data_IF_523207323042
#
_entry.id   IF_523207323042
#
_cell.length_a   1.000
_cell.length_b   1.000
_cell.length_c   1.000
_cell.angle_alpha   90.00
_cell.angle_beta   90.00
_cell.angle_gamma   90.00
#
_symmetry.space_group_name_H-M   'P 1'
#
loop_
_entity.id
_entity.type
_entity.pdbx_description
1 polymer ?
#
# COMPACT_ATOMS: atom_id res chain seq x y z
N UNK A 1 31.34 27.03 1.49
CA UNK A 1 30.92 28.36 0.13
C UNK A 1 30.98 27.90 -0.86
N UNK A 2 29.74 27.99 -1.32
CA UNK A 2 29.33 27.79 -3.10
C UNK A 2 28.46 29.11 -2.86
N UNK A 3 28.76 29.34 -3.85
CA UNK A 3 28.11 30.89 -4.96
C UNK A 3 27.04 30.20 -5.70
N UNK A 4 25.53 30.47 -5.16
CA UNK A 4 24.54 30.42 -6.41
C UNK A 4 24.59 31.43 -7.90
N UNK A 5 24.42 30.86 -8.94
CA UNK A 5 24.27 31.57 -9.99
C UNK A 5 23.04 32.31 -10.32
N UNK A 6 23.16 33.96 -10.89
CA UNK A 6 22.60 34.71 -11.45
C UNK A 6 21.59 34.81 -12.57
N UNK A 7 20.19 34.75 -11.93
CA UNK A 7 19.23 34.14 -12.96
C UNK A 7 18.72 35.87 -13.89
N UNK A 8 18.90 35.79 -14.76
CA UNK A 8 18.75 36.96 -15.91
C UNK A 8 17.27 37.49 -16.20
N UNK A 9 16.52 38.39 -15.88
CA UNK A 9 15.56 38.87 -16.19
C UNK A 9 15.29 39.51 -17.25
N UNK A 10 13.85 38.85 -17.79
CA UNK A 10 13.49 39.40 -19.30
C UNK A 10 12.56 40.10 -18.77
N UNK A 11 12.04 41.49 -19.05
CA UNK A 11 11.15 42.51 -19.15
C UNK A 11 9.74 41.68 -19.84
N UNK A 12 8.59 41.56 -19.15
CA UNK A 12 7.47 41.13 -19.64
C UNK A 12 6.73 42.61 -20.27
N UNK A 13 6.46 42.68 -21.16
CA UNK A 13 5.67 43.99 -21.82
C UNK A 13 3.94 44.07 -21.41
N UNK A 14 3.37 44.74 -20.83
CA UNK A 14 2.47 44.70 -20.67
C UNK A 14 1.16 44.83 -21.48
N UNK A 15 0.40 44.13 -21.60
CA UNK A 15 -1.19 44.37 -22.82
C UNK A 15 -2.37 45.48 -21.88
N UNK A 16 -2.89 46.40 -22.53
CA UNK A 16 -3.73 47.36 -22.13
C UNK A 16 -5.05 46.76 -21.54
N UNK A 17 -5.07 47.32 -20.76
CA UNK A 17 -6.72 47.53 -20.09
C UNK A 17 -8.04 47.81 -20.72
N UNK A 18 -8.95 46.52 -20.87
CA UNK A 18 -10.30 47.30 -21.44
C UNK A 18 -10.92 47.30 -19.76
N UNK A 19 -11.57 47.52 -19.61
CA UNK A 19 -12.19 48.21 -18.11
C UNK A 19 -13.85 47.73 -18.33
N UNK A 20 -13.93 46.57 -18.02
CA UNK A 20 -15.26 46.21 -18.07
C UNK A 20 -15.84 46.31 -16.59
N UNK A 21 -16.63 47.02 -16.18
CA UNK A 21 -17.69 47.87 -15.06
C UNK A 21 -18.64 46.65 -14.85
N UNK A 22 -18.06 45.92 -14.21
CA UNK A 22 -18.90 44.74 -13.17
C UNK A 22 -19.71 44.90 -11.95
N UNK A 23 -20.67 45.22 -11.93
CA UNK A 23 -21.83 45.27 -10.88
C UNK A 23 -21.56 44.52 -9.95
N UNK A 24 -20.67 44.67 -9.10
CA UNK A 24 -20.52 43.81 -7.72
C UNK A 24 -22.24 43.95 -6.80
N UNK A 25 -23.01 43.09 -7.04
CA UNK A 25 -23.68 42.05 -6.32
C UNK A 25 -23.02 41.74 -4.82
N UNK A 26 -22.46 42.76 -3.98
CA UNK A 26 -21.79 41.84 -2.75
C UNK A 26 -22.93 41.10 -2.14
N UNK A 27 -22.97 39.54 -2.36
CA UNK A 27 -23.48 38.79 -1.41
C UNK A 27 -22.30 38.88 -0.35
N UNK A 28 -22.48 39.00 0.96
CA UNK A 28 -21.41 38.86 1.71
C UNK A 28 -21.64 37.83 2.72
N UNK A 29 -20.97 36.64 2.28
CA UNK A 29 -21.25 35.62 2.66
C UNK A 29 -20.32 35.71 3.70
N UNK A 30 -20.70 35.03 5.01
CA UNK A 30 -19.29 35.83 6.02
C UNK A 30 -19.20 33.63 6.33
N UNK A 31 -18.11 33.97 6.04
CA UNK A 31 -17.33 32.62 5.97
C UNK A 31 -16.71 32.99 7.64
N UNK A 32 -18.00 32.66 8.15
CA UNK A 32 -17.57 31.68 9.61
C UNK A 32 -17.12 30.80 9.69
N UNK A 33 -15.34 30.74 9.21
CA UNK A 33 -15.12 29.71 9.52
C UNK A 33 -14.91 29.64 11.17
N UNK A 34 -15.67 28.15 11.19
CA UNK A 34 -15.74 27.29 12.49
C UNK A 34 -14.21 26.99 12.72
N UNK A 35 -13.78 27.73 13.15
CA UNK A 35 -12.31 26.30 13.72
C UNK A 35 -12.18 25.01 14.44
N UNK A 36 -12.57 24.29 13.02
CA UNK A 36 -12.97 23.09 13.90
C UNK A 36 -12.14 22.59 15.07
N UNK A 37 -11.72 22.47 16.45
CA UNK A 37 -10.95 22.43 17.42
C UNK A 37 -11.08 20.97 17.20
N UNK A 38 -9.78 20.31 17.05
CA UNK A 38 -9.63 18.91 17.27
C UNK A 38 -10.36 18.24 18.58
N UNK A 39 -10.97 17.00 18.25
CA UNK A 39 -11.29 16.40 19.51
C UNK A 39 -10.30 15.71 20.70
N UNK A 40 -10.26 16.05 22.09
CA UNK A 40 -9.95 15.95 22.82
C UNK A 40 -8.80 14.62 23.10
N UNK A 41 -9.48 13.66 22.39
CA UNK A 41 -9.01 12.05 22.27
C UNK A 41 -8.00 12.00 21.73
N UNK A 42 -8.17 12.37 19.93
CA UNK A 42 -7.29 12.56 18.98
C UNK A 42 -6.00 13.70 19.78
N UNK A 43 -6.81 15.08 19.90
CA UNK A 43 -5.37 16.41 20.37
C UNK A 43 -4.44 15.48 21.75
N UNK A 44 -5.11 15.06 22.55
CA UNK A 44 -4.61 14.14 24.05
C UNK A 44 -3.56 13.19 23.08
N UNK A 45 -3.90 12.26 22.29
CA UNK A 45 -2.91 10.54 21.44
C UNK A 45 -1.77 11.93 20.86
N UNK A 46 -2.29 12.96 20.29
CA UNK A 46 -1.23 13.70 19.36
C UNK A 46 0.03 14.21 19.77
N UNK A 47 -0.24 14.27 21.13
CA UNK A 47 0.46 15.45 22.33
C UNK A 47 0.91 14.45 23.32
N UNK A 48 0.40 13.35 23.48
CA UNK A 48 1.58 12.02 23.97
C UNK A 48 2.56 11.77 22.61
N UNK A 49 2.34 11.39 21.52
CA UNK A 49 3.05 11.26 20.82
C UNK A 49 4.40 11.91 20.40
N UNK A 50 4.01 13.34 20.53
CA UNK A 50 4.82 14.41 20.37
C UNK A 50 5.64 14.41 21.54
N UNK A 51 5.07 14.32 22.43
CA UNK A 51 6.08 14.85 24.19
C UNK A 51 7.11 13.19 24.25
N UNK A 52 6.77 11.90 23.74
CA UNK A 52 7.42 10.87 23.40
C UNK A 52 8.74 11.13 22.80
N UNK A 53 8.79 11.93 22.16
CA UNK A 53 9.65 12.37 20.86
C UNK A 53 10.42 13.45 21.26
N UNK A 54 10.16 14.27 22.46
CA UNK A 54 10.59 15.04 22.82
C UNK A 54 9.97 16.46 22.18
N UNK A 55 9.24 16.48 21.44
CA UNK A 55 8.48 17.37 20.50
C UNK A 55 7.46 18.77 21.18
N UNK A 56 7.30 20.03 20.74
CA UNK A 56 6.89 20.71 21.42
C UNK A 56 4.90 20.52 21.59
N UNK A 57 4.18 19.62 22.43
CA UNK A 57 3.04 19.07 22.21
C UNK A 57 2.19 20.28 22.53
N UNK A 58 2.67 21.99 22.87
CA UNK A 58 0.89 22.33 22.81
C UNK A 58 -0.27 22.04 21.70
N UNK A 59 -1.23 22.88 22.31
CA UNK A 59 -2.29 23.05 21.50
C UNK A 59 -1.95 23.52 19.50
N UNK A 60 -1.39 24.22 19.53
CA UNK A 60 -1.12 25.03 18.67
C UNK A 60 -0.03 24.22 17.57
N UNK A 61 1.17 23.35 18.35
CA UNK A 61 1.46 22.68 17.51
C UNK A 61 0.97 21.46 17.04
N UNK A 62 -0.13 20.77 17.92
CA UNK A 62 -1.04 19.65 17.40
C UNK A 62 -1.77 19.90 16.52
N UNK A 63 -2.64 21.28 16.53
CA UNK A 63 -3.29 21.81 15.28
C UNK A 63 -2.75 21.93 14.11
N UNK A 64 -1.53 22.52 13.88
CA UNK A 64 -0.98 22.51 12.84
C UNK A 64 -0.84 20.87 12.09
N UNK A 65 -0.05 19.80 12.79
CA UNK A 65 -0.46 18.69 12.35
C UNK A 65 -1.46 18.18 11.62
N UNK A 66 -2.28 18.22 12.14
CA UNK A 66 -4.14 18.03 11.88
C UNK A 66 -4.85 18.62 10.57
N UNK A 67 -5.08 17.58 9.92
CA UNK A 67 -6.22 17.85 8.87
C UNK A 67 -7.49 16.96 9.00
N UNK A 68 -8.68 17.78 8.63
CA UNK A 68 -10.30 16.99 8.28
C UNK A 68 -10.36 16.60 7.19
N UNK A 69 -10.99 15.06 7.18
CA UNK A 69 -10.84 14.37 6.54
C UNK A 69 -12.58 13.59 6.24
N UNK A 70 -12.94 13.23 5.59
CA UNK A 70 -14.21 12.81 5.28
C UNK A 70 -14.11 11.03 4.97
N UNK A 71 -14.00 10.27 6.16
CA UNK A 71 -13.98 9.00 5.69
C UNK A 71 -15.39 8.03 6.00
N UNK A 72 -16.19 8.45 7.03
CA UNK A 72 -17.54 8.46 7.62
C UNK A 72 -18.70 9.55 7.00
N UNK A 73 -19.66 8.74 7.15
CA UNK A 73 -20.67 10.09 6.76
C UNK A 73 -20.92 10.79 7.67
N UNK A 74 -20.36 10.95 8.69
CA UNK A 74 -20.35 11.97 10.02
C UNK A 74 -19.44 13.44 9.41
N UNK A 75 -18.33 12.90 8.77
CA UNK A 75 -17.31 14.16 7.91
C UNK A 75 -16.35 14.73 9.27
N UNK A 76 -16.34 14.29 10.63
CA UNK A 76 -15.49 14.20 11.88
C UNK A 76 -14.30 13.35 11.94
N UNK A 77 -13.31 13.01 10.65
CA UNK A 77 -12.39 12.09 10.58
C UNK A 77 -11.19 12.99 10.34
N UNK A 78 -10.14 12.57 10.95
CA UNK A 78 -8.88 13.45 11.13
C UNK A 78 -7.85 12.84 10.82
N UNK A 79 -6.77 13.35 9.69
CA UNK A 79 -5.82 12.83 9.72
C UNK A 79 -4.37 13.90 10.32
N UNK A 80 -3.31 13.21 10.81
CA UNK A 80 -1.99 13.28 11.77
C UNK A 80 -1.25 13.81 10.42
N UNK A 81 -0.12 14.36 10.39
CA UNK A 81 1.00 14.37 9.27
C UNK A 81 1.71 14.97 9.99
N UNK A 82 3.31 13.85 10.79
CA UNK A 82 4.12 14.32 11.43
C UNK A 82 4.95 15.14 9.96
N UNK A 83 4.92 14.76 8.95
CA UNK A 83 5.77 15.71 8.03
C UNK A 83 6.22 17.36 8.56
N UNK A 84 4.50 17.78 8.82
CA UNK A 84 4.60 18.62 9.42
C UNK A 84 5.52 19.14 10.39
N UNK A 85 6.16 18.33 10.91
CA UNK A 85 6.67 18.97 12.04
C UNK A 85 8.18 19.41 12.28
N UNK A 86 8.67 18.83 10.86
CA UNK A 86 9.67 19.14 9.84
C UNK A 86 11.16 18.16 10.71
N UNK A 87 10.79 17.67 11.92
CA UNK A 87 11.93 16.76 12.26
C UNK A 87 12.05 15.25 11.73
N UNK A 88 13.28 15.27 11.94
CA UNK A 88 13.89 13.69 10.98
C UNK A 88 13.03 12.31 12.02
N UNK A 89 13.08 12.49 13.28
CA UNK A 89 12.53 11.51 13.79
C UNK A 89 11.26 11.12 13.63
N UNK A 90 10.57 11.50 12.80
CA UNK A 90 9.43 11.32 12.30
C UNK A 90 9.05 10.61 11.03
N UNK A 91 10.34 10.71 10.25
CA UNK A 91 10.66 10.63 8.78
C UNK A 91 11.36 9.11 8.43
N UNK A 92 11.50 8.80 7.37
CA UNK A 92 13.02 7.27 7.42
C UNK A 92 13.39 7.41 6.49
N UNK A 93 13.40 6.16 5.79
CA UNK A 93 13.69 6.25 4.00
C UNK A 93 12.59 5.37 3.70
N UNK A 94 11.38 5.31 4.57
CA UNK A 94 9.55 4.46 4.43
C UNK A 94 9.29 5.71 4.13
N UNK A 95 9.59 6.91 4.25
CA UNK A 95 8.83 8.54 4.19
C UNK A 95 8.19 8.61 5.71
N UNK A 96 7.13 9.68 6.21
CA UNK A 96 7.08 10.00 7.42
C UNK A 96 5.69 9.64 7.64
N UNK A 97 5.39 9.42 9.38
CA UNK A 97 4.34 8.95 10.00
C UNK A 97 3.31 9.44 9.52
N UNK A 98 2.24 8.94 9.53
CA UNK A 98 1.05 9.41 9.24
C UNK A 98 -0.02 8.73 10.22
N UNK A 99 -1.10 9.51 10.71
CA UNK A 99 -2.30 8.56 11.67
C UNK A 99 -3.38 9.07 10.58
N UNK A 100 -4.32 7.95 11.03
CA UNK A 100 -5.67 8.19 10.53
C UNK A 100 -6.36 8.29 11.65
N UNK A 101 -7.81 9.21 11.99
CA UNK A 101 -8.65 8.90 13.69
C UNK A 101 -10.32 9.10 12.86
N UNK A 102 -10.97 7.88 12.80
CA UNK A 102 -12.12 8.14 12.90
C UNK A 102 -13.66 7.66 13.34
N UNK A 103 -14.02 8.82 13.47
CA UNK A 103 -15.52 9.02 14.10
C UNK A 103 -15.82 7.83 14.59
N UNK A 104 -16.18 7.19 15.47
CA UNK A 104 -17.16 6.25 15.66
C UNK A 104 -17.87 6.26 17.45
N UNK A 105 -18.94 6.16 17.15
CA UNK A 105 -19.97 5.94 18.59
C UNK A 105 -19.18 7.07 19.74
N UNK A 106 -19.04 8.38 19.12
CA UNK A 106 -18.93 9.65 19.97
C UNK A 106 -17.66 9.71 20.72
N UNK A 107 -16.88 8.88 19.65
CA UNK A 107 -14.97 9.32 19.89
C UNK A 107 -14.62 8.95 19.00
N UNK A 108 -13.58 8.89 18.65
CA UNK A 108 -12.56 8.74 17.56
C UNK A 108 -11.72 7.26 18.02
N UNK A 109 -11.51 6.73 16.72
CA UNK A 109 -10.19 5.71 16.95
C UNK A 109 -9.21 5.35 15.88
N UNK A 110 -8.46 5.22 16.03
CA UNK A 110 -7.02 5.02 15.43
C UNK A 110 -7.14 3.61 14.54
N UNK A 111 -7.13 4.02 13.07
CA UNK A 111 -7.29 2.95 11.87
C UNK A 111 -5.92 2.62 11.34
N UNK A 112 -5.07 4.09 11.15
CA UNK A 112 -4.02 4.19 10.11
C UNK A 112 -2.89 4.44 11.43
N UNK A 113 -1.45 3.99 11.63
CA UNK A 113 -0.54 4.89 12.19
C UNK A 113 1.09 4.32 11.86
N UNK A 114 1.15 4.55 10.63
CA UNK A 114 2.40 3.84 9.55
C UNK A 114 3.25 5.05 9.09
N UNK A 115 4.69 4.87 8.77
CA UNK A 115 5.31 5.56 7.77
C UNK A 115 5.29 5.92 6.58
N UNK A 116 5.00 6.37 5.55
CA UNK A 116 4.55 6.06 4.32
C UNK A 116 5.56 6.93 3.24
N UNK A 117 5.84 6.69 2.62
CA UNK A 117 6.40 7.30 0.88
C UNK A 117 5.61 8.43 0.94
N UNK A 118 4.05 7.46 -0.07
CA UNK A 118 3.37 8.62 -0.48
C UNK A 118 1.83 8.20 0.55
N UNK A 119 0.84 8.77 0.47
CA UNK A 119 -0.37 8.69 1.24
C UNK A 119 -1.77 9.61 0.13
N UNK A 120 -2.80 8.55 -0.57
CA UNK A 120 -4.00 9.17 -1.07
C UNK A 120 -4.97 8.73 -0.18
N UNK A 121 -6.01 9.81 0.27
CA UNK A 121 -7.22 9.43 0.60
C UNK A 121 -8.09 9.88 -0.12
N UNK A 122 -9.08 8.71 -1.20
CA UNK A 122 -9.89 9.26 -2.61
C UNK A 122 -11.21 9.00 -1.30
N UNK A 123 -12.14 9.90 -1.49
CA UNK A 123 -13.48 10.06 -0.67
C UNK A 123 -14.42 9.70 -1.43
N UNK A 124 -15.35 8.54 -1.37
CA UNK A 124 -16.23 7.84 -2.17
C UNK A 124 -17.04 7.34 -1.18
N UNK A 125 -18.01 6.27 -1.59
CA UNK A 125 -18.64 5.19 -1.43
C UNK A 125 -18.38 3.67 -2.18
N UNK A 126 -17.28 2.78 -1.00
CA UNK A 126 -16.75 3.55 -0.24
C UNK A 126 -15.45 4.06 -0.14
N UNK A 127 -14.95 4.84 0.74
CA UNK A 127 -13.59 5.85 0.76
C UNK A 127 -12.38 5.20 0.80
N UNK A 128 -12.04 5.54 0.48
CA UNK A 128 -10.69 4.66 -0.10
C UNK A 128 -8.80 4.98 0.48
N UNK A 129 -8.36 4.67 0.47
CA UNK A 129 -6.65 5.10 1.11
C UNK A 129 -5.42 4.24 0.20
N UNK A 130 -4.92 5.09 -0.52
CA UNK A 130 -3.90 4.62 -1.26
C UNK A 130 -2.78 5.04 -0.35
N UNK A 131 -1.79 4.09 0.16
CA UNK A 131 -0.35 4.00 0.20
C UNK A 131 0.70 3.56 -0.68
N UNK A 132 1.34 4.54 -0.20
CA UNK A 132 3.44 3.60 -1.04
C UNK A 132 4.05 3.62 0.44
N UNK A 133 4.77 2.66 0.84
CA UNK A 133 5.72 2.32 1.88
C UNK A 133 7.12 2.22 1.28
N UNK A 134 7.78 1.66 2.45
CA UNK A 134 9.21 1.37 2.17
C UNK A 134 9.47 -0.28 1.46
N UNK A 135 10.15 0.00 -0.01
CA UNK A 135 10.19 -1.20 -0.63
C UNK A 135 10.20 -2.72 0.13
N UNK A 136 10.68 -2.75 1.12
CA UNK A 136 11.47 -3.58 1.50
C UNK A 136 10.24 -4.54 2.68
N UNK A 137 9.50 -3.51 2.68
CA UNK A 137 7.73 -4.17 3.12
C UNK A 137 7.06 -5.14 1.89
N UNK A 138 7.75 -5.34 0.81
CA UNK A 138 7.18 -5.64 -0.12
C UNK A 138 8.17 -6.73 -1.09
N UNK A 139 9.40 -7.07 -0.54
CA UNK A 139 10.49 -7.97 -1.37
C UNK A 139 10.91 -7.15 -2.11
N UNK A 140 10.77 -5.90 -2.46
CA UNK A 140 11.53 -4.63 -3.20
C UNK A 140 12.83 -3.91 -2.78
N UNK A 141 13.48 -3.44 -3.29
CA UNK A 141 14.65 -2.95 -2.71
C UNK A 141 14.34 -1.29 -2.87
N UNK A 142 15.21 -0.62 -1.48
CA UNK A 142 15.31 0.60 -1.65
C UNK A 142 13.88 0.95 -1.85
N UNK A 143 13.63 2.26 -2.43
CA UNK A 143 12.39 3.06 -2.53
C UNK A 143 11.31 2.66 -3.66
N UNK A 144 11.62 1.21 -3.98
CA UNK A 144 10.65 0.46 -5.01
C UNK A 144 9.14 0.70 -3.95
N UNK A 145 8.23 1.33 -5.07
CA UNK A 145 6.95 1.22 -4.73
C UNK A 145 6.74 -0.28 -3.81
N UNK A 146 6.27 -0.08 -2.76
CA UNK A 146 5.09 -1.16 -2.39
C UNK A 146 3.85 -0.53 -1.99
N UNK A 147 3.04 -0.55 -2.82
CA UNK A 147 1.97 -0.15 -3.53
C UNK A 147 0.64 -1.32 -2.23
N UNK A 148 -0.42 -0.31 -1.63
CA UNK A 148 -1.04 -0.94 -0.73
C UNK A 148 -2.08 0.12 -0.53
N UNK A 149 -3.53 -0.65 -1.04
CA UNK A 149 -4.69 -0.30 -0.78
C UNK A 149 -5.56 -0.48 0.24
N UNK A 150 -5.93 0.16 0.79
CA UNK A 150 -7.58 0.14 1.87
C UNK A 150 -8.81 0.78 1.09
N UNK A 151 -10.06 0.02 1.68
CA UNK A 151 -11.35 0.30 1.77
C UNK A 151 -11.94 0.70 3.26
N UNK A 152 -12.37 1.95 3.55
CA UNK A 152 -13.20 2.10 4.74
C UNK A 152 -13.92 0.79 4.72
N UNK A 153 -14.31 -0.23 5.66
CA UNK A 153 -15.70 -0.73 5.90
C UNK A 153 -16.22 -0.34 7.17
N UNK A 154 -17.75 0.35 7.10
CA UNK A 154 -18.27 1.01 8.28
C UNK A 154 -18.73 -0.08 8.43
N UNK A 155 -19.29 -1.23 8.64
CA UNK A 155 -19.79 -1.50 9.24
C UNK A 155 -18.57 -2.51 10.69
N UNK A 156 -17.52 -2.62 9.98
CA UNK A 156 -16.87 -3.49 10.78
C UNK A 156 -15.59 -2.48 11.42
N UNK A 157 -15.92 -0.79 11.32
CA UNK A 157 -14.60 0.08 12.11
C UNK A 157 -13.55 0.36 11.81
N UNK A 158 -13.45 -0.70 10.50
CA UNK A 158 -11.68 -0.35 9.69
C UNK A 158 -11.53 -0.33 8.49
N UNK A 159 -10.29 -0.49 8.30
CA UNK A 159 -9.93 -0.42 6.34
C UNK A 159 -9.85 -2.00 5.95
N UNK A 160 -9.93 -2.14 5.30
CA UNK A 160 -9.95 -3.45 4.82
C UNK A 160 -8.99 -3.58 3.59
N UNK A 161 -8.12 -4.31 3.51
CA UNK A 161 -7.43 -4.83 2.18
C UNK A 161 -8.07 -4.67 0.85
N UNK A 162 -7.53 -4.09 -0.12
CA UNK A 162 -8.13 -4.12 -1.15
C UNK A 162 -7.26 -4.28 -2.35
N UNK A 163 -7.26 -4.67 -3.52
CA UNK A 163 -6.79 -4.21 -4.51
C UNK A 163 -5.79 -2.64 -5.06
N UNK A 164 -4.73 -2.75 -5.40
CA UNK A 164 -4.14 -1.82 -5.03
C UNK A 164 -4.65 -0.47 -6.27
N UNK A 165 -4.05 0.39 -6.84
CA UNK A 165 -4.57 1.32 -7.84
C UNK A 165 -3.72 0.89 -8.67
N UNK A 166 -2.51 -0.01 -9.00
CA UNK A 166 -2.83 -0.99 -10.35
C UNK A 166 -3.21 -2.31 -10.54
N UNK A 167 -4.37 -2.96 -9.64
CA UNK A 167 -5.05 -3.54 -9.30
C UNK A 167 -4.56 -5.23 -9.39
N UNK A 168 -3.35 -4.36 -8.29
CA UNK A 168 -2.96 -6.09 -7.61
C UNK A 168 -3.80 -6.25 -6.67
N UNK A 169 -3.84 -7.21 -6.23
CA UNK A 169 -4.15 -7.99 -4.51
C UNK A 169 -3.26 -8.68 -4.32
N UNK A 170 -1.50 -8.97 -4.43
CA UNK A 170 -0.93 -9.88 -4.43
C UNK A 170 0.07 -9.40 -2.74
N UNK A 171 -0.31 -9.17 -1.95
CA UNK A 171 0.50 -8.57 -0.46
C UNK A 171 1.23 -9.91 -0.07
N UNK A 172 2.98 -9.28 -0.21
CA UNK A 172 4.03 -10.36 0.15
C UNK A 172 3.93 -9.85 1.37
N UNK A 173 4.91 -10.83 2.70
CA UNK A 173 4.97 -11.24 3.70
C UNK A 173 6.54 -10.41 3.80
N UNK A 174 6.33 -10.13 5.23
CA UNK A 174 5.26 -9.94 6.41
C UNK A 174 4.23 -8.60 5.96
N UNK A 175 3.01 -8.64 5.85
CA UNK A 175 1.90 -7.97 5.87
C UNK A 175 1.90 -7.14 6.72
N UNK A 176 2.00 -5.47 6.05
CA UNK A 176 1.50 -4.66 6.77
C UNK A 176 0.69 -4.47 7.28
N UNK A 177 0.91 -3.34 8.65
CA UNK A 177 -0.11 -3.65 9.69
C UNK A 177 -0.27 -2.06 9.34
N UNK A 178 -1.87 -1.65 9.31
CA UNK A 178 -2.61 -0.28 9.80
C UNK A 178 -1.85 -0.02 10.89
N UNK A 179 -2.22 -0.81 12.20
CA UNK A 179 -2.23 -0.55 13.48
C UNK A 179 -1.34 -1.45 14.22
N UNK A 180 -1.16 -1.15 15.02
CA UNK A 180 -0.27 -2.20 16.31
C UNK A 180 -1.79 -2.83 16.63
N UNK A 181 -1.70 -4.54 16.07
CA UNK A 181 -2.32 -5.33 17.00
C UNK A 181 -2.12 -5.73 18.32
N UNK A 182 -3.30 -5.08 19.39
CA UNK A 182 -3.48 -5.43 20.15
C UNK A 182 -4.66 -5.52 21.54
N UNK A 183 -5.28 -6.60 21.71
CA UNK A 183 -4.27 -7.46 22.45
C UNK A 183 -4.35 -8.97 21.93
N UNK A 184 -3.17 -9.35 21.60
CA UNK A 184 -3.47 -10.84 20.29
C UNK A 184 -4.23 -11.39 21.31
N UNK A 185 -5.39 -12.53 20.19
CA UNK A 185 -5.75 -13.39 20.37
C UNK A 185 -4.87 -14.47 21.17
N UNK A 186 -5.83 -15.53 22.36
CA UNK A 186 -4.61 -16.34 23.13
C UNK A 186 -3.95 -17.66 22.26
N UNK A 187 -4.72 -17.53 21.71
CA UNK A 187 -4.45 -18.84 20.21
C UNK A 187 -2.90 -17.85 19.75
N UNK A 188 -3.00 -16.56 19.17
CA UNK A 188 -2.04 -16.13 18.50
C UNK A 188 -0.55 -15.95 19.38
N UNK A 189 -0.75 -15.29 20.94
CA UNK A 189 0.07 -15.39 21.92
C UNK A 189 0.60 -16.90 22.41
N UNK A 190 -0.23 -17.81 22.09
CA UNK A 190 0.19 -18.98 22.58
C UNK A 190 1.47 -19.51 21.64
N UNK A 191 1.00 -19.16 19.93
CA UNK A 191 1.97 -19.37 18.81
C UNK A 191 3.46 -18.35 19.51
N UNK A 192 2.89 -17.67 19.57
CA UNK A 192 3.78 -16.48 19.60
C UNK A 192 4.83 -17.00 20.73
N UNK A 193 4.71 -17.00 21.87
CA UNK A 193 5.48 -18.04 23.50
C UNK A 193 5.89 -19.16 22.62
N UNK A 194 5.46 -19.82 21.51
CA UNK A 194 5.81 -21.41 21.22
C UNK A 194 6.81 -21.20 20.88
N UNK A 195 6.94 -20.05 19.73
CA UNK A 195 8.14 -20.30 18.75
C UNK A 195 8.98 -19.58 19.64
N UNK A 196 9.43 -18.83 20.56
CA UNK A 196 10.24 -17.65 21.65
C UNK A 196 10.62 -18.89 22.12
N UNK A 197 9.91 -20.39 23.20
CA UNK A 197 10.76 -21.59 24.05
C UNK A 197 10.59 -22.45 22.44
N UNK A 198 10.88 -22.75 21.46
CA UNK A 198 11.58 -23.52 20.32
C UNK A 198 13.25 -22.87 19.87
N UNK A 199 13.25 -21.47 20.11
CA UNK A 199 14.40 -20.58 19.43
C UNK A 199 15.02 -21.13 21.38
N UNK A 200 14.63 -20.71 21.93
CA UNK A 200 14.94 -20.52 23.16
C UNK A 200 15.75 -21.95 23.74
N UNK A 201 15.24 -23.08 23.77
CA UNK A 201 15.40 -24.15 23.52
C UNK A 201 16.82 -24.79 22.91
N UNK A 202 16.92 -23.62 21.87
CA UNK A 202 18.33 -23.99 20.99
C UNK A 202 19.38 -23.21 21.05
N UNK A 203 19.27 -22.10 22.03
CA UNK A 203 20.15 -21.21 22.84
C UNK A 203 19.55 -19.58 22.23
N UNK A 204 18.90 -19.94 21.36
CA UNK A 204 18.96 -18.77 19.89
C UNK A 204 17.89 -17.59 20.81
N UNK A 205 17.45 -16.06 20.07
CA UNK A 205 16.52 -15.58 20.40
C UNK A 205 16.03 -15.25 19.32
N UNK A 206 14.44 -14.96 19.34
CA UNK A 206 14.14 -14.55 18.25
C UNK A 206 13.73 -13.06 17.80
N UNK A 207 14.26 -13.36 16.95
CA UNK A 207 14.06 -11.82 15.95
C UNK A 207 13.24 -10.88 16.76
N UNK A 208 13.36 -9.77 17.26
CA UNK A 208 12.32 -8.93 17.78
C UNK A 208 11.78 -8.09 16.96
N UNK A 209 11.39 -8.17 15.98
CA UNK A 209 11.19 -7.60 14.51
C UNK A 209 9.40 -7.01 15.41
N UNK A 210 9.13 -5.31 14.93
CA UNK A 210 7.86 -4.79 15.79
C UNK A 210 6.73 -5.61 16.31
N UNK A 211 6.08 -6.84 15.23
CA UNK A 211 5.07 -7.24 15.18
C UNK A 211 5.35 -9.30 15.09
N UNK A 212 5.29 -9.85 16.64
CA UNK A 212 5.76 -11.47 15.93
C UNK A 212 4.44 -11.95 15.36
N UNK A 213 3.14 -11.22 15.37
CA UNK A 213 2.20 -11.64 14.43
C UNK A 213 1.43 -10.67 14.14
N UNK A 214 0.67 -10.86 12.44
CA UNK A 214 0.40 -9.94 12.08
C UNK A 214 -1.30 -9.93 11.44
N UNK A 215 -2.18 -9.37 11.63
CA UNK A 215 -3.53 -9.65 11.04
C UNK A 215 -3.41 -9.49 9.51
N UNK A 216 -4.11 -10.71 8.79
CA UNK A 216 -4.11 -10.73 7.46
C UNK A 216 -5.51 -10.59 6.84
N UNK A 217 -6.00 -10.18 5.96
CA UNK A 217 -7.17 -10.20 5.29
C UNK A 217 -7.92 -11.01 5.50
N UNK A 218 -9.49 -11.49 5.47
CA UNK A 218 -10.12 -12.84 5.61
C UNK A 218 -9.98 -14.02 5.00
N UNK A 219 -9.09 -15.20 5.46
CA UNK A 219 -8.96 -16.37 5.20
C UNK A 219 -9.89 -17.27 4.53
N UNK A 220 -11.05 -17.07 5.86
CA UNK A 220 -12.21 -18.16 5.28
C UNK A 220 -13.26 -17.98 4.94
N UNK A 221 -13.62 -17.04 4.96
CA UNK A 221 -14.50 -15.86 4.84
C UNK A 221 -15.77 -15.38 6.06
N UNK A 222 -15.22 -15.33 6.83
CA UNK A 222 -16.32 -15.05 8.17
C UNK A 222 -15.87 -13.54 8.25
N UNK A 223 -15.53 -13.06 7.52
CA UNK A 223 -15.53 -11.71 7.43
C UNK A 223 -14.69 -11.24 8.84
N UNK A 224 -13.87 -11.85 9.26
CA UNK A 224 -12.44 -11.10 10.62
C UNK A 224 -11.44 -11.71 9.30
N UNK A 225 -10.36 -10.88 10.12
CA UNK A 225 -9.16 -10.55 9.47
C UNK A 225 -8.48 -11.96 10.61
N UNK A 226 -7.75 -12.50 9.64
CA UNK A 226 -7.00 -13.70 10.16
C UNK A 226 -5.21 -13.34 10.79
N UNK A 227 -5.18 -14.13 11.60
CA UNK A 227 -3.14 -13.75 11.81
C UNK A 227 -2.81 -14.86 11.26
N UNK A 228 -1.38 -14.30 10.99
CA UNK A 228 -0.58 -15.09 10.38
C UNK A 228 0.81 -14.81 11.37
N UNK A 229 1.45 -15.20 12.21
CA UNK A 229 2.50 -15.28 13.45
C UNK A 229 3.56 -16.02 12.65
N UNK A 230 5.28 -14.90 12.02
CA UNK A 230 6.40 -15.46 11.60
C UNK A 230 6.16 -14.83 10.30
N UNK A 231 7.28 -14.44 9.83
CA UNK A 231 7.98 -14.27 8.65
C UNK A 231 9.76 -14.43 8.29
N UNK A 232 9.76 -14.26 7.11
CA UNK A 232 11.15 -14.34 6.72
C UNK A 232 11.72 -13.67 7.81
N UNK A 233 11.44 -12.17 7.84
CA UNK A 233 12.14 -11.54 9.07
C UNK A 233 12.19 -11.58 10.47
N UNK A 234 11.54 -12.99 11.04
CA UNK A 234 11.19 -13.11 12.42
C UNK A 234 11.92 -14.82 12.69
N UNK A 235 12.91 -14.89 12.57
CA UNK A 235 14.15 -15.75 12.50
C UNK A 235 15.10 -16.40 14.03
N UNK A 236 15.33 -17.61 13.95
CA UNK A 236 15.60 -17.66 15.65
C UNK A 236 17.27 -17.54 14.94
N UNK A 237 18.10 -16.40 15.86
CA UNK A 237 19.52 -16.76 15.51
C UNK A 237 20.09 -16.27 17.07
N UNK A 238 21.78 -17.19 16.84
CA UNK A 238 22.24 -17.29 17.89
C UNK A 238 22.63 -15.60 19.14
N UNK A 239 22.28 -16.14 20.08
CA UNK A 239 22.65 -15.02 21.29
C UNK A 239 24.25 -14.90 21.44
N UNK A 240 25.42 -15.84 20.70
CA UNK A 240 26.26 -15.32 21.07
C UNK A 240 27.31 -16.01 19.78
N UNK A 241 26.96 -16.56 18.93
CA UNK A 241 27.44 -16.95 17.43
C UNK A 241 26.85 -17.25 15.97
N UNK A 242 26.55 -16.24 15.23
CA UNK A 242 26.08 -16.75 14.28
C UNK A 242 26.38 -17.39 13.16
N UNK A 243 27.15 -18.19 13.51
CA UNK A 243 27.91 -19.28 12.90
C UNK A 243 27.00 -20.63 13.24
N UNK A 244 26.43 -20.70 14.37
CA UNK A 244 25.55 -21.63 15.06
C UNK A 244 24.22 -21.94 14.56
N UNK A 245 23.95 -23.08 13.82
CA UNK A 245 22.97 -23.46 12.86
C UNK A 245 21.51 -22.64 13.89
N UNK A 246 21.00 -22.33 13.80
CA UNK A 246 19.26 -22.49 14.28
C UNK A 246 18.12 -22.47 14.23
N UNK A 247 17.29 -23.04 14.59
CA UNK A 247 15.64 -23.96 14.31
C UNK A 247 14.79 -22.74 13.22
N UNK A 248 14.52 -23.47 11.92
CA UNK A 248 13.91 -22.38 11.22
C UNK A 248 12.87 -22.11 12.21
N UNK A 249 12.21 -21.19 12.43
CA UNK A 249 10.80 -20.96 12.42
C UNK A 249 10.16 -20.88 11.24
N UNK A 250 9.23 -21.53 10.64
CA UNK A 250 8.40 -21.20 9.64
C UNK A 250 7.44 -20.12 9.78
N UNK A 251 6.21 -20.97 9.13
CA UNK A 251 5.14 -19.80 9.68
C UNK A 251 3.58 -20.38 10.41
N UNK A 252 2.80 -19.79 10.59
CA UNK A 252 2.01 -20.13 11.37
C UNK A 252 0.61 -19.45 10.94
N UNK A 253 -0.55 -19.92 10.60
CA UNK A 253 -1.97 -19.33 10.16
C UNK A 253 -2.63 -19.55 11.33
N UNK A 254 -3.33 -18.20 11.84
CA UNK A 254 -4.14 -18.60 12.79
C UNK A 254 -5.66 -17.86 12.45
N UNK A 255 -6.53 -18.85 12.06
CA UNK A 255 -7.87 -18.37 11.37
C UNK A 255 -9.03 -18.68 12.55
N UNK A 256 -9.64 -17.19 12.50
CA UNK A 256 -10.86 -17.17 12.93
C UNK A 256 -12.31 -18.09 13.11
N UNK A 257 -12.90 -18.11 14.07
CA UNK A 257 -13.70 -19.59 14.00
C UNK A 257 -14.97 -18.90 15.08
N UNK A 258 -16.63 -19.47 14.79
CA UNK A 258 -17.37 -18.75 15.53
C UNK A 258 -17.58 -19.26 17.00
N UNK A 259 -16.81 -20.07 17.26
CA UNK A 259 -16.31 -20.48 18.49
C UNK A 259 -14.74 -19.92 19.07
N UNK A 260 -13.99 -19.28 18.23
CA UNK A 260 -12.49 -18.78 18.77
C UNK A 260 -11.84 -18.52 17.76
N UNK A 261 -10.55 -18.78 18.19
CA UNK A 261 -9.44 -18.95 16.83
C UNK A 261 -8.57 -20.38 16.69
N UNK A 262 -8.76 -20.73 15.50
CA UNK A 262 -7.60 -22.17 15.32
C UNK A 262 -6.55 -22.15 15.03
N UNK A 263 -5.11 -22.68 14.43
CA UNK A 263 -3.95 -22.99 14.24
C UNK A 263 -4.91 -23.75 12.37
N UNK A 264 -4.70 -23.03 11.66
CA UNK A 264 -5.59 -23.69 9.93
C UNK A 264 -4.50 -23.76 9.27
N UNK A 265 -2.74 -23.33 9.38
CA UNK A 265 -1.98 -23.77 8.98
C UNK A 265 -0.31 -23.59 9.75
N UNK A 266 0.09 -24.56 9.60
CA UNK A 266 2.03 -24.47 10.38
C UNK A 266 3.36 -25.23 9.43
N UNK A 267 3.98 -24.27 8.46
CA UNK A 267 4.97 -24.79 7.65
C UNK A 267 6.28 -24.01 8.23
N UNK A 268 7.12 -25.19 8.00
CA UNK A 268 8.36 -24.17 7.75
C UNK A 268 9.08 -22.79 7.15
N UNK A 269 8.79 -23.17 5.63
CA UNK A 269 8.60 -22.15 4.91
C UNK A 269 8.45 -20.66 5.06
N UNK A 270 9.28 -19.68 5.46
CA UNK A 270 8.65 -18.23 6.34
C UNK A 270 8.39 -17.32 4.99
N UNK A 271 8.32 -18.36 3.67
CA UNK A 271 8.03 -17.06 2.56
C UNK A 271 6.87 -17.23 1.65
N UNK A 272 5.49 -16.29 2.63
CA UNK A 272 4.34 -16.30 2.15
C UNK A 272 3.62 -15.00 1.65
N UNK A 273 2.57 -15.04 1.20
CA UNK A 273 1.69 -14.05 0.54
C UNK A 273 0.23 -14.17 0.52
N UNK A 274 -0.53 -13.11 0.66
CA UNK A 274 -1.63 -13.18 0.97
C UNK A 274 -2.08 -12.70 -0.95
N UNK A 275 -3.05 -13.76 -1.55
CA UNK A 275 -3.77 -12.93 -2.37
C UNK A 275 -5.37 -12.59 -2.59
N UNK A 276 -5.70 -11.56 -2.30
CA UNK A 276 -7.04 -10.97 -2.35
C UNK A 276 -7.72 -11.57 -3.59
N UNK A 277 -9.18 -11.57 -3.61
CA UNK A 277 -10.00 -12.16 -4.13
C UNK A 277 -10.85 -11.22 -4.56
N UNK A 278 -11.18 -11.04 -5.70
CA UNK A 278 -12.35 -9.93 -5.97
C UNK A 278 -13.68 -10.03 -5.30
N UNK A 279 -13.85 -11.48 -5.07
CA UNK A 279 -15.10 -11.98 -3.96
C UNK A 279 -14.65 -12.87 -3.30
N UNK A 280 -15.22 -13.39 -2.11
CA UNK A 280 -14.54 -14.20 -1.22
C UNK A 280 -13.71 -14.44 -0.10
N UNK A 281 -12.99 -14.99 0.31
CA UNK A 281 -12.05 -15.48 1.16
C UNK A 281 -10.82 -14.68 0.26
N UNK A 282 -9.88 -14.25 0.89
CA UNK A 282 -8.29 -14.17 0.28
C UNK A 282 -7.75 -15.72 0.41
N UNK A 283 -6.55 -15.67 -0.40
CA UNK A 283 -5.58 -17.24 -0.02
C UNK A 283 -4.57 -17.24 0.06
N UNK A 284 -4.21 -17.82 1.06
CA UNK A 284 -2.84 -17.66 1.43
C UNK A 284 -1.97 -18.71 0.47
N UNK A 285 -0.67 -18.12 0.36
CA UNK A 285 0.67 -18.62 -0.71
C UNK A 285 1.68 -18.60 -0.26
N UNK A 286 2.33 -20.03 -0.57
CA UNK A 286 4.24 -19.87 0.18
C UNK A 286 4.34 -20.16 -1.08
N UNK A 287 5.70 -18.88 -1.10
CA UNK A 287 6.33 -18.97 -2.29
C UNK A 287 7.80 -19.41 -1.67
N UNK A 288 8.28 -20.30 -3.18
CA UNK A 288 9.32 -20.86 -3.24
C UNK A 288 10.41 -19.89 -3.82
N UNK A 289 10.83 -19.16 -2.80
CA UNK A 289 12.48 -18.55 -3.25
C UNK A 289 13.15 -18.86 -3.61
N UNK A 290 13.75 -20.16 -3.39
CA UNK A 290 15.17 -20.42 -4.22
C UNK A 290 14.79 -21.02 -5.41
N UNK A 291 14.06 -20.79 -5.89
CA UNK A 291 13.84 -20.94 -7.94
C UNK A 291 13.31 -19.56 -8.22
N UNK A 292 13.18 -18.55 -7.47
CA UNK A 292 13.08 -17.42 -7.70
C UNK A 292 14.37 -16.37 -8.23
N UNK A 293 15.48 -16.63 -7.85
CA UNK A 293 16.56 -15.53 -7.70
C UNK A 293 16.38 -14.39 -8.75
N UNK A 294 16.00 -13.43 -7.48
CA UNK A 294 14.88 -11.85 -8.20
C UNK A 294 14.74 -11.17 -9.22
N UNK A 295 14.14 -12.26 -9.44
CA UNK A 295 13.28 -12.54 -10.58
C UNK A 295 11.45 -12.55 -10.42
N UNK A 296 10.55 -11.75 -10.96
CA UNK A 296 9.47 -11.88 -10.70
C UNK A 296 8.67 -12.95 -11.07
N UNK A 297 7.72 -13.46 -10.67
CA UNK A 297 6.66 -14.47 -10.81
C UNK A 297 7.00 -16.23 -10.06
N UNK A 298 7.30 -15.69 -8.68
CA UNK A 298 7.71 -17.28 -7.66
C UNK A 298 6.31 -18.13 -8.01
N UNK A 299 6.88 -19.61 -8.02
CA UNK A 299 6.02 -20.67 -7.57
C UNK A 299 5.91 -20.47 -6.58
N UNK A 300 4.70 -20.32 -6.62
CA UNK A 300 3.06 -19.74 -5.39
C UNK A 300 2.52 -21.03 -5.19
N UNK A 301 2.63 -22.32 -3.86
CA UNK A 301 1.83 -23.58 -3.80
C UNK A 301 0.62 -22.15 -2.60
N UNK A 302 -1.09 -21.95 -3.52
CA UNK A 302 -1.96 -21.51 -2.17
C UNK A 302 -2.62 -22.62 -2.14
N UNK A 303 -2.78 -22.01 -0.81
CA UNK A 303 -3.93 -23.00 0.55
C UNK A 303 -5.03 -22.07 0.49
N UNK A 304 -6.36 -22.90 0.24
CA UNK A 304 -7.89 -22.61 0.61
C UNK A 304 -8.50 -22.97 1.69
N UNK A 305 -9.36 -22.40 2.59
CA UNK A 305 -9.66 -22.45 3.55
C UNK A 305 -10.79 -24.16 3.76
N UNK A 306 -10.55 -25.30 4.23
CA UNK A 306 -11.57 -26.02 4.16
C UNK A 306 -12.44 -25.84 5.34
N UNK A 307 -13.82 -25.68 5.50
CA UNK A 307 -14.53 -25.11 6.48
C UNK A 307 -15.29 -27.20 7.53
N UNK A 308 -14.97 -27.97 6.39
CA UNK A 308 -15.07 -29.25 7.48
C UNK A 308 -14.09 -29.46 8.21
N UNK A 309 -12.52 -29.22 7.88
CA UNK A 309 -11.70 -29.66 9.11
C UNK A 309 -10.79 -28.34 9.30
N UNK A 310 -11.52 -27.00 9.28
CA UNK A 310 -11.02 -26.08 10.12
C UNK A 310 -9.58 -25.45 9.50
N UNK A 311 -8.92 -25.82 8.70
CA UNK A 311 -7.69 -25.63 8.17
C UNK A 311 -7.36 -25.39 6.73
N UNK A 312 -6.61 -24.82 6.58
CA UNK A 312 -6.14 -24.27 5.10
C UNK A 312 -5.68 -25.52 4.33
N UNK A 313 -6.00 -25.96 3.23
CA UNK A 313 -5.61 -27.17 2.54
C UNK A 313 -4.99 -26.64 1.21
N UNK A 314 -3.83 -27.13 1.01
CA UNK A 314 -3.35 -27.42 -0.70
C UNK A 314 -4.34 -27.60 -1.30
N UNK A 315 -4.44 -25.89 -2.44
CA UNK A 315 -5.21 -26.10 -3.52
C UNK A 315 -4.59 -26.23 -4.74
N UNK A 316 -3.46 -27.00 -4.78
CA UNK A 316 -2.48 -27.00 -5.93
C UNK A 316 -1.32 -25.53 -6.03
N UNK A 317 -0.67 -25.76 -6.77
CA UNK A 317 0.50 -25.13 -7.78
C UNK A 317 -0.62 -23.56 -7.88
N UNK A 318 -0.11 -23.01 -8.02
CA UNK A 318 -0.95 -21.53 -8.83
C UNK A 318 -0.19 -21.39 -9.29
N UNK A 319 -0.57 -20.06 -10.62
CA UNK A 319 0.04 -19.50 -11.16
C UNK A 319 1.35 -18.89 -11.38
N UNK A 320 2.10 -18.76 -12.35
CA UNK A 320 3.03 -18.08 -12.09
C UNK A 320 3.17 -16.40 -12.10
N UNK A 321 1.73 -15.75 -11.71
CA UNK A 321 1.53 -14.59 -11.99
C UNK A 321 0.13 -14.26 -10.96
N UNK A 322 0.39 -12.79 -10.39
CA UNK A 322 -0.39 -12.34 -9.28
C UNK A 322 -1.73 -11.58 -10.22
N UNK A 323 -2.67 -12.13 -9.64
CA UNK A 323 -4.55 -12.18 -9.95
C UNK A 323 -4.25 -10.12 -9.82
N UNK A 324 -4.49 -10.03 -10.94
CA UNK A 324 -4.32 -8.38 -11.42
C UNK A 324 -6.08 -8.21 -11.49
N UNK A 325 -6.83 -7.30 -10.83
CA UNK A 325 -8.25 -6.39 -11.08
C UNK A 325 -7.64 -5.33 -12.23
N UNK A 326 -8.36 -6.19 -13.33
CA UNK A 326 -8.40 -5.09 -14.42
C UNK A 326 -9.18 -3.63 -14.05
N UNK A 327 -8.82 -3.37 -14.10
CA UNK A 327 -9.65 -1.78 -14.18
C UNK A 327 -9.14 -0.28 -14.55
N UNK A 328 -9.72 0.76 -14.88
CA UNK A 328 -9.17 1.68 -15.63
C UNK A 328 -7.98 2.31 -15.43
N UNK A 329 -7.08 1.70 -14.05
CA UNK A 329 -5.86 2.75 -14.26
C UNK A 329 -4.83 1.23 -14.83
N UNK A 330 -5.34 0.29 -14.32
CA UNK A 330 -4.25 -0.81 -15.15
C UNK A 330 -4.33 -0.45 -16.76
N UNK A 331 -5.49 -0.35 -17.40
CA UNK A 331 -5.29 -0.03 -18.75
C UNK A 331 -4.57 1.60 -19.34
N UNK A 332 -4.27 2.38 -18.41
CA UNK A 332 -4.01 3.70 -18.98
C UNK A 332 -2.29 2.93 -18.63
N UNK A 333 -1.98 2.60 -17.24
CA UNK A 333 -0.71 2.43 -17.60
C UNK A 333 -0.29 1.07 -18.18
N UNK A 334 -1.18 0.16 -18.86
CA UNK A 334 -0.84 -0.59 -20.06
C UNK A 334 -0.57 0.28 -21.37
N UNK A 335 -1.25 1.74 -21.56
CA UNK A 335 -1.06 2.25 -22.95
C UNK A 335 0.04 2.93 -22.49
N UNK A 336 0.55 3.12 -21.28
CA UNK A 336 1.65 4.44 -21.34
C UNK A 336 2.91 3.53 -21.41
N UNK A 337 2.68 2.26 -20.96
CA UNK A 337 4.08 1.28 -21.11
C UNK A 337 4.43 0.99 -22.76
N UNK A 338 2.81 0.57 -23.47
CA UNK A 338 3.50 0.43 -24.42
C UNK A 338 3.79 1.41 -25.66
N UNK A 339 3.37 2.79 -25.14
CA UNK A 339 3.62 3.99 -25.66
C UNK A 339 5.10 3.89 -25.52
N UNK A 340 5.51 3.89 -24.29
CA UNK A 340 7.18 3.98 -23.74
C UNK A 340 8.02 3.10 -24.71
N UNK A 341 7.70 2.03 -24.96
CA UNK A 341 8.28 0.59 -25.72
C UNK A 341 8.43 1.14 -26.57
N UNK A 342 7.19 1.46 -27.29
CA UNK A 342 7.12 2.42 -28.74
C UNK A 342 7.85 3.56 -28.96
N UNK A 343 8.24 4.23 -28.34
CA UNK A 343 9.34 5.33 -28.45
C UNK A 343 10.77 4.55 -28.86
N UNK A 344 11.37 3.39 -27.45
CA UNK A 344 12.65 2.81 -27.88
C UNK A 344 12.76 2.50 -29.14
N UNK A 345 12.01 1.21 -29.60
CA UNK A 345 11.66 1.06 -30.59
C UNK A 345 12.47 1.73 -31.55
N UNK A 346 11.80 2.89 -31.50
CA UNK A 346 11.38 4.20 -32.74
C UNK A 346 12.71 4.32 -33.01
N UNK A 347 13.55 4.37 -32.14
CA UNK A 347 14.65 4.75 -31.66
C UNK A 347 16.00 4.13 -32.48
N UNK A 348 15.89 2.61 -32.39
CA UNK A 348 17.28 1.49 -32.46
C UNK A 348 16.76 0.69 -34.05
N UNK A 349 16.01 0.93 -34.63
CA UNK A 349 15.85 -0.29 -35.94
C UNK A 349 15.97 1.16 -36.98
N UNK A 350 15.74 -0.33 -38.24
CA UNK A 350 15.73 0.50 -39.34
C UNK A 350 14.39 0.55 -39.82
N UNK A 351 14.30 1.48 -40.88
CA UNK A 351 13.03 2.17 -41.48
C UNK A 351 12.13 1.28 -41.56
N UNK A 352 12.07 -0.10 -41.99
CA UNK A 352 11.84 -1.49 -41.62
C UNK A 352 10.46 -1.95 -40.69
N UNK A 353 11.97 -2.27 -39.78
CA UNK A 353 11.46 -2.44 -38.11
C UNK A 353 10.78 -1.57 -37.71
N UNK A 354 11.36 -0.28 -37.62
CA UNK A 354 10.33 0.86 -36.90
C UNK A 354 9.08 0.80 -37.48
N UNK A 355 8.70 0.82 -38.95
CA UNK A 355 7.29 0.69 -39.19
C UNK A 355 6.49 -0.71 -38.96
N UNK A 356 7.12 -2.30 -38.91
CA UNK A 356 6.60 -2.87 -38.54
C UNK A 356 6.04 -3.12 -36.95
N UNK A 357 6.89 -2.55 -35.98
CA UNK A 357 6.94 -2.07 -34.86
C UNK A 357 5.71 -1.40 -34.56
N UNK A 358 5.70 0.30 -35.15
CA UNK A 358 4.93 1.10 -34.55
C UNK A 358 3.18 0.56 -35.02
N UNK A 359 3.37 -0.20 -36.38
CA UNK A 359 1.90 -0.82 -36.60
C UNK A 359 1.67 -1.67 -35.50
N UNK A 360 2.61 -2.97 -35.38
CA UNK A 360 2.02 -3.33 -34.14
C UNK A 360 1.46 -2.83 -32.61
N UNK A 361 2.12 -1.72 -32.56
CA UNK A 361 2.11 -0.88 -30.86
C UNK A 361 0.96 -0.13 -31.37
N UNK A 362 0.37 0.56 -32.83
CA UNK A 362 -0.86 1.19 -32.86
C UNK A 362 -1.93 0.16 -32.46
N UNK A 363 -1.73 -1.39 -32.85
CA UNK A 363 -2.82 -2.20 -32.65
C UNK A 363 -3.56 -2.43 -31.53
N UNK A 364 -2.11 -2.48 -31.03
CA UNK A 364 -1.85 -3.34 -29.34
C UNK A 364 -2.96 -1.55 -28.46
N UNK A 365 -2.15 -0.83 -28.76
CA UNK A 365 -2.57 0.49 -27.62
C UNK A 365 -3.84 0.65 -28.45
N UNK A 366 -4.52 0.50 -29.91
CA UNK A 366 -6.10 0.45 -29.69
C UNK A 366 -6.89 -0.88 -29.12
N UNK A 367 -6.45 -1.44 -28.97
CA UNK A 367 -7.02 -2.60 -27.80
C UNK A 367 -7.11 -2.19 -26.54
N UNK A 368 -5.79 -1.88 -26.01
CA UNK A 368 -5.58 -0.90 -24.43
C UNK A 368 -6.84 0.00 -24.58
N UNK A 369 -6.80 0.89 -25.40
CA UNK A 369 -7.87 1.68 -25.38
C UNK A 369 -9.03 1.53 -25.37
N UNK A 370 -9.63 0.82 -25.69
CA UNK A 370 -10.72 -0.08 -25.85
C UNK A 370 -11.29 -0.92 -25.10
N UNK A 371 -10.31 -1.51 -24.06
CA UNK A 371 -10.74 -1.87 -23.33
C UNK A 371 -10.73 -0.60 -21.97
N UNK A 372 -9.96 0.61 -21.77
CA UNK A 372 -9.70 1.47 -20.62
C UNK A 372 -11.39 1.95 -21.22
N UNK A 373 -11.98 2.03 -22.00
CA UNK A 373 -13.18 2.63 -22.48
C UNK A 373 -14.30 1.65 -21.88
N UNK A 374 -13.80 0.60 -21.85
CA UNK A 374 -15.00 -0.75 -21.53
C UNK A 374 -14.91 -0.67 -19.87
N UNK A 375 -13.73 -0.39 -19.02
CA UNK A 375 -13.39 -0.58 -17.51
C UNK A 375 -14.45 0.43 -16.81
N UNK A 376 -14.37 -0.11 -15.80
CA UNK A 376 -15.58 0.56 -14.61
C UNK A 376 -14.59 0.26 -13.29
N UNK A 377 -14.42 1.50 -12.53
CA UNK A 377 -14.91 2.78 -12.46
C UNK A 377 -14.71 3.36 -13.75
N UNK A 378 -14.72 4.55 -14.54
CA UNK A 378 -14.39 5.39 -15.32
C UNK A 378 -13.64 6.57 -14.76
N UNK A 379 -12.50 6.69 -14.89
CA UNK A 379 -11.69 8.50 -14.50
C UNK A 379 -12.25 8.77 -15.24
N UNK A 380 -12.25 10.38 -14.39
CA UNK A 380 -12.49 11.76 -15.00
C UNK A 380 -11.17 12.18 -15.79
N UNK A 381 -11.66 12.94 -16.86
CA UNK A 381 -10.71 12.92 -17.67
C UNK A 381 -9.60 13.68 -17.30
N UNK A 382 -10.10 14.51 -16.15
CA UNK A 382 -8.96 15.51 -15.61
C UNK A 382 -7.77 14.14 -14.83
N UNK A 383 -8.59 13.48 -14.30
CA UNK A 383 -7.38 12.46 -13.77
C UNK A 383 -6.54 11.16 -14.51
N UNK A 384 -7.60 11.41 -15.79
CA UNK A 384 -7.24 10.19 -16.98
C UNK A 384 -5.73 11.10 -17.27
N UNK A 385 -5.70 12.87 -17.64
CA UNK A 385 -4.81 13.38 -17.89
C UNK A 385 -3.82 13.07 -17.25
N UNK A 386 -4.03 13.47 -15.74
CA UNK A 386 -2.42 14.03 -14.64
C UNK A 386 -2.36 12.26 -14.78
N UNK A 387 -2.70 10.93 -14.33
CA UNK A 387 -2.78 9.76 -13.98
C UNK A 387 -2.09 9.08 -15.52
N UNK A 388 -1.92 9.22 -16.18
CA UNK A 388 -1.40 9.09 -17.88
C UNK A 388 -0.21 10.23 -17.75
N UNK A 389 0.10 11.23 -16.90
CA UNK A 389 1.53 12.37 -17.01
C UNK A 389 2.27 11.77 -16.21
N UNK A 390 1.54 10.91 -15.43
CA UNK A 390 2.81 10.31 -14.03
C UNK A 390 3.31 9.00 -14.99
N UNK A 391 2.25 8.34 -15.10
CA UNK A 391 2.75 6.61 -15.81
C UNK A 391 3.85 7.14 -17.03
N UNK A 392 3.88 8.09 -18.27
CA UNK A 392 4.34 8.27 -18.84
C UNK A 392 6.10 8.62 -18.46
N UNK A 393 5.83 9.70 -17.34
CA UNK A 393 6.62 10.23 -16.57
C UNK A 393 8.12 9.14 -15.68
N UNK A 394 7.13 7.82 -15.28
CA UNK A 394 7.98 7.10 -14.99
C UNK A 394 8.94 6.28 -16.04
N UNK A 395 8.48 6.08 -17.16
CA UNK A 395 9.25 5.39 -18.15
C UNK A 395 9.87 6.11 -18.83
N UNK A 396 10.34 7.29 -18.25
CA UNK A 396 11.28 8.25 -19.03
C UNK A 396 12.30 7.46 -18.18
N UNK A 397 12.95 7.14 -17.09
CA UNK A 397 14.09 7.01 -16.43
C UNK A 397 14.28 5.32 -17.20
N UNK A 398 15.68 5.32 -16.99
CA UNK A 398 16.16 4.05 -17.99
C UNK A 398 16.07 3.27 -16.94
N UNK A 399 15.87 3.24 -15.73
CA UNK A 399 16.31 2.07 -15.14
C UNK A 399 14.71 1.55 -15.23
N UNK A 400 13.82 2.34 -15.24
CA UNK A 400 11.93 1.96 -15.25
C UNK A 400 12.01 1.08 -17.17
N UNK A 401 12.84 1.01 -17.73
CA UNK A 401 12.00 0.76 -19.20
C UNK A 401 12.49 -0.91 -18.89
N UNK A 402 13.59 -1.54 -18.46
CA UNK A 402 12.78 -3.02 -18.44
C UNK A 402 11.60 -3.88 -17.82
N UNK A 403 10.79 -2.38 -16.64
CA UNK A 403 9.66 -2.70 -16.05
C UNK A 403 8.62 -2.01 -17.10
N UNK A 404 8.61 -1.72 -18.07
CA UNK A 404 8.00 -0.95 -19.22
C UNK A 404 8.05 -2.52 -20.03
N UNK A 405 9.04 -3.09 -20.46
CA UNK A 405 8.34 -4.06 -21.11
C UNK A 405 8.18 -5.32 -20.40
N UNK A 406 7.85 -5.84 -19.43
CA UNK A 406 7.58 -7.16 -18.30
C UNK A 406 6.01 -5.76 -18.47
N UNK A 407 5.91 -4.58 -18.03
CA UNK A 407 4.56 -4.35 -17.96
C UNK A 407 3.55 -4.28 -19.32
N UNK A 408 4.39 -4.16 -20.46
CA UNK A 408 3.43 -4.49 -21.77
C UNK A 408 3.55 -5.74 -22.09
N UNK A 409 4.20 -6.40 -22.02
CA UNK A 409 4.12 -7.78 -22.23
C UNK A 409 2.76 -9.01 -21.48
N UNK A 410 3.11 -8.44 -20.16
CA UNK A 410 1.95 -8.39 -18.95
C UNK A 410 0.78 -8.28 -19.71
N UNK A 411 0.30 -6.85 -20.27
CA UNK A 411 -0.84 -6.38 -20.72
C UNK A 411 -1.19 -7.18 -21.47
N UNK A 412 -0.81 -7.17 -22.76
CA UNK A 412 -0.37 -8.52 -23.67
C UNK A 412 -1.57 -9.72 -23.19
N UNK A 413 -0.82 -10.53 -21.85
CA UNK A 413 -1.16 -11.69 -21.46
C UNK A 413 -2.63 -11.52 -20.94
N UNK A 414 -2.94 -10.41 -20.71
CA UNK A 414 -4.09 -9.55 -20.00
C UNK A 414 -5.22 -9.24 -21.04
N UNK A 415 -4.97 -9.44 -22.06
CA UNK A 415 -6.02 -8.82 -23.60
C UNK A 415 -7.19 -10.01 -23.88
#
# INVERSE_FOLDING_TARGET
MWRAPAYLRIPRRAPRAAQALVIAFGLGVALTGCTTRLPADVSSSVADSLRAMDEPAGPFAVSRLASPVSITPAGDDWVIDYEKTGDAGWCGTGGCTKELWVARQGRHVLTFSEQVLDWRLMPGDPTMLDIDIHGANCDATGSEPCLRRFVWNDARGRLDEAFNREGVGYLVGPLFQPIAPEPYPAAVAAEIARRDAVCGQAGGLVDGGEYPGVTSPDLNGDGRRDWIVGSKYIGCHSAVDDAIAMPVLGVTVVASTGDGWTVALTVENPNYVVELRPTGPAEFGLRDEALCQDGPGCPTRFYAWDPATRRLRDSGEGHWNPRLLINAETWLECMAAAEAVARRHTSDGTDADRRRFAAHETAMLQIYRARYEAAAPRLSPTEVRERAAVFASRYDEPQEQAAADWRSDRCVALS
#
